data_IF_054723219183
#
_entry.id   IF_054723219183
#
_cell.length_a   1.000
_cell.length_b   1.000
_cell.length_c   1.000
_cell.angle_alpha   90.00
_cell.angle_beta   90.00
_cell.angle_gamma   90.00
#
_symmetry.space_group_name_H-M   'P 1'
#
loop_
_entity.id
_entity.type
_entity.pdbx_description
1 polymer ?
#
# COMPACT_ATOMS: atom_id res chain seq x y z
N UNK A 1 -14.80 29.58 -24.64
CA UNK A 1 -13.56 28.54 -25.44
C UNK A 1 -12.61 28.99 -25.01
N UNK A 2 -11.57 27.82 -23.92
CA UNK A 2 -10.31 28.44 -23.61
C UNK A 2 -9.42 28.01 -24.97
N UNK A 3 -8.25 29.21 -25.05
CA UNK A 3 -6.94 28.67 -26.25
C UNK A 3 -5.87 28.28 -25.81
N UNK A 4 -5.04 27.61 -26.80
CA UNK A 4 -3.90 27.14 -25.93
C UNK A 4 -3.11 27.92 -25.40
N UNK A 5 -2.68 29.02 -25.90
CA UNK A 5 -1.97 30.25 -25.07
C UNK A 5 -2.72 30.70 -23.71
N UNK A 6 -3.94 30.13 -22.89
CA UNK A 6 -4.62 30.73 -22.05
C UNK A 6 -3.72 29.25 -21.17
N UNK A 7 -2.91 28.27 -21.46
CA UNK A 7 -2.62 27.32 -20.64
C UNK A 7 -1.58 27.37 -19.87
N UNK A 8 -1.76 27.33 -18.51
CA UNK A 8 -0.28 27.22 -18.20
C UNK A 8 -0.05 25.98 -16.66
N UNK A 9 1.31 25.94 -17.37
CA UNK A 9 1.64 24.97 -16.14
C UNK A 9 1.71 25.63 -14.96
N UNK A 10 1.35 25.04 -13.93
CA UNK A 10 1.33 25.91 -12.59
C UNK A 10 1.81 24.26 -11.07
N UNK A 11 2.54 24.22 -10.87
CA UNK A 11 2.75 23.37 -9.86
C UNK A 11 3.55 22.14 -10.07
N UNK A 12 3.14 21.47 -9.47
CA UNK A 12 3.28 19.84 -9.88
C UNK A 12 2.08 19.18 -9.34
N UNK A 13 1.68 17.90 -9.62
CA UNK A 13 0.70 16.70 -8.82
C UNK A 13 1.53 15.33 -9.06
N UNK A 14 0.96 14.86 -7.93
CA UNK A 14 1.17 13.24 -8.20
C UNK A 14 0.33 12.50 -7.49
N UNK A 15 0.18 11.27 -8.24
CA UNK A 15 -0.66 10.33 -8.04
C UNK A 15 -0.53 9.06 -6.90
N UNK A 16 -0.78 8.98 -6.04
CA UNK A 16 -0.83 7.08 -5.64
C UNK A 16 -2.21 6.52 -5.76
N UNK A 17 -1.82 5.51 -6.13
CA UNK A 17 -2.68 4.37 -6.50
C UNK A 17 -3.12 3.46 -4.68
N UNK A 18 -3.76 3.54 -3.78
CA UNK A 18 -3.98 3.01 -2.84
C UNK A 18 -4.81 1.32 -3.30
N UNK A 19 -3.69 0.73 -3.72
CA UNK A 19 -4.38 -0.55 -3.65
C UNK A 19 -4.48 -1.50 -2.30
N UNK A 20 -5.40 -2.40 -2.58
CA UNK A 20 -5.04 -4.15 -1.48
C UNK A 20 -4.18 -4.83 -2.07
N UNK A 21 -3.05 -4.67 -1.71
CA UNK A 21 -2.11 -5.51 -2.08
C UNK A 21 -1.37 -5.53 -1.14
N UNK A 22 -0.10 -6.59 -0.89
CA UNK A 22 0.66 -6.94 -0.51
C UNK A 22 2.17 -6.85 -0.34
N UNK A 23 2.94 -5.56 -0.40
CA UNK A 23 4.48 -5.30 -1.11
C UNK A 23 5.19 -6.25 -0.71
N UNK A 24 5.04 -7.07 0.94
CA UNK A 24 6.47 -7.64 1.05
C UNK A 24 5.89 -8.99 0.54
N UNK A 25 4.88 -9.75 -0.08
CA UNK A 25 4.52 -10.29 -0.59
C UNK A 25 4.36 -10.40 -2.45
N UNK A 26 5.03 -9.87 -2.86
CA UNK A 26 4.94 -9.33 -4.18
C UNK A 26 3.97 -8.92 -4.64
N UNK A 27 3.43 -7.95 -4.13
CA UNK A 27 2.29 -7.43 -4.38
C UNK A 27 0.89 -8.11 -4.31
N UNK A 28 0.83 -9.27 -3.61
CA UNK A 28 -0.61 -10.27 -4.21
C UNK A 28 -1.62 -9.15 -3.32
N UNK A 29 -2.63 -9.76 -4.15
CA UNK A 29 -3.77 -8.95 -3.67
C UNK A 29 -4.01 -9.31 -1.95
N UNK A 30 -4.77 -9.21 -1.56
CA UNK A 30 -4.93 -8.45 -0.15
C UNK A 30 -6.93 -8.61 -0.30
N UNK A 31 -7.71 -8.96 -0.89
CA UNK A 31 -9.12 -9.33 -0.27
C UNK A 31 -9.43 -9.50 0.71
N UNK A 32 -10.91 -8.36 1.07
CA UNK A 32 -11.24 -8.62 2.68
C UNK A 32 -11.67 -7.52 3.20
N UNK A 33 -12.46 -7.66 4.55
CA UNK A 33 -13.21 -6.27 5.16
C UNK A 33 -11.92 -5.47 5.76
N UNK A 34 -12.37 -4.19 4.84
CA UNK A 34 -11.88 -2.92 6.01
C UNK A 34 -12.39 -2.45 6.91
N UNK A 35 -11.74 -2.58 7.39
CA UNK A 35 -12.15 -2.31 9.30
C UNK A 35 -12.54 -0.91 9.95
N UNK A 36 -11.11 -0.35 9.28
CA UNK A 36 -10.89 0.85 9.86
C UNK A 36 -10.48 2.12 8.40
N UNK A 37 -10.96 3.03 8.28
CA UNK A 37 -10.36 3.87 6.74
C UNK A 37 -10.19 4.99 7.11
N UNK A 38 -9.47 5.73 6.86
CA UNK A 38 -9.17 7.00 7.29
C UNK A 38 -7.96 7.96 6.46
N UNK A 39 -8.65 8.87 5.43
CA UNK A 39 -7.90 9.08 4.39
C UNK A 39 -7.86 10.63 4.93
N UNK A 40 -6.77 11.32 4.35
CA UNK A 40 -5.81 12.54 4.87
C UNK A 40 -6.62 13.61 4.12
N UNK A 41 -6.68 14.88 4.57
CA UNK A 41 -7.18 15.70 4.60
C UNK A 41 -6.46 17.26 4.18
N UNK A 42 -6.96 18.32 3.38
CA UNK A 42 -6.29 19.19 3.65
C UNK A 42 -5.85 20.16 2.15
N UNK A 43 -5.66 21.01 1.99
CA UNK A 43 -5.54 21.89 0.83
C UNK A 43 -4.57 21.38 0.15
N UNK A 44 -5.12 21.10 -1.52
CA UNK A 44 -4.06 20.54 -2.36
C UNK A 44 -3.99 19.30 -1.90
N UNK A 45 -4.94 18.56 -1.12
CA UNK A 45 -4.81 16.68 -1.17
C UNK A 45 -6.37 16.66 -1.62
N UNK A 46 -6.07 15.64 -2.39
CA UNK A 46 -7.76 15.40 -2.52
C UNK A 46 -7.82 13.25 -3.08
N UNK A 47 -8.56 12.84 -2.40
CA UNK A 47 -8.96 10.95 -2.63
C UNK A 47 -10.42 10.90 -3.05
N UNK A 48 -10.10 10.13 -3.87
CA UNK A 48 -11.07 9.45 -4.90
C UNK A 48 -11.24 7.79 -4.20
N UNK A 49 -11.89 8.08 -3.03
CA UNK A 49 -12.03 6.40 -2.86
C UNK A 49 -13.42 6.18 -2.82
N UNK A 50 -13.22 4.44 -3.43
CA UNK A 50 -14.41 3.67 -3.78
C UNK A 50 -15.01 2.68 -2.82
N UNK A 51 -14.44 3.18 -1.39
CA UNK A 51 -14.46 2.35 0.00
C UNK A 51 -14.62 2.67 1.14
N UNK A 52 -15.60 2.53 1.78
CA UNK A 52 -15.28 2.94 3.41
C UNK A 52 -15.19 2.12 4.52
N UNK A 53 -14.86 1.92 5.69
CA UNK A 53 -14.81 1.53 6.34
C UNK A 53 -16.62 0.50 6.76
N UNK A 54 -15.85 -0.45 6.56
CA UNK A 54 -16.65 -1.97 6.54
C UNK A 54 -17.19 -2.52 5.18
N UNK A 55 -16.82 -1.79 4.30
CA UNK A 55 -16.62 -2.19 2.82
C UNK A 55 -15.56 -3.62 2.73
N UNK A 56 -15.92 -4.59 1.89
CA UNK A 56 -15.59 -5.66 1.45
C UNK A 56 -14.26 -5.74 -0.18
N UNK A 57 -13.53 -5.34 0.04
CA UNK A 57 -12.47 -6.02 -1.04
C UNK A 57 -12.37 -7.05 -2.35
N UNK A 58 -13.32 -7.02 -2.45
CA UNK A 58 -13.59 -8.49 -3.70
C UNK A 58 -11.92 -9.24 -4.11
N UNK A 59 -11.83 -10.44 -4.51
CA UNK A 59 -11.09 -11.16 -5.30
C UNK A 59 -10.83 -10.97 -7.03
N UNK A 60 -11.81 -10.76 -7.49
CA UNK A 60 -12.38 -10.47 -9.05
C UNK A 60 -11.82 -9.73 -9.47
N UNK A 61 -11.59 -8.66 -8.52
CA UNK A 61 -11.46 -7.24 -9.41
C UNK A 61 -10.32 -6.76 -9.22
N UNK A 62 -9.44 -5.57 -9.96
CA UNK A 62 -8.78 -4.76 -9.55
C UNK A 62 -8.58 -4.18 -7.88
N UNK A 63 -8.05 -4.62 -7.05
CA UNK A 63 -7.57 -4.20 -5.74
C UNK A 63 -7.16 -2.81 -5.83
N UNK A 64 -7.81 -1.41 -6.14
CA UNK A 64 -7.69 -0.69 -6.15
C UNK A 64 -9.23 0.30 -5.31
N UNK A 65 -8.43 0.83 -4.01
CA UNK A 65 -9.42 1.00 -3.40
C UNK A 65 -9.33 2.47 -3.13
N UNK A 66 -8.39 3.19 -3.30
CA UNK A 66 -8.76 4.89 -3.41
C UNK A 66 -7.58 5.27 -4.41
N UNK A 67 -7.62 6.25 -4.86
CA UNK A 67 -6.49 7.56 -5.52
C UNK A 67 -5.63 8.28 -4.73
N UNK A 68 -4.75 8.87 -4.55
CA UNK A 68 -4.62 9.83 -3.36
C UNK A 68 -3.83 10.95 -4.36
N UNK A 69 -4.54 11.73 -4.61
CA UNK A 69 -3.67 13.13 -5.71
C UNK A 69 -3.56 13.91 -4.59
N UNK A 70 -2.06 14.42 -5.09
CA UNK A 70 -1.25 15.74 -4.10
C UNK A 70 -1.02 16.89 -5.05
N UNK A 71 -1.35 17.89 -4.91
CA UNK A 71 -0.54 19.04 -5.79
C UNK A 71 0.44 19.87 -4.82
N UNK A 72 1.40 20.56 -5.19
CA UNK A 72 2.23 21.44 -4.71
C UNK A 72 2.72 22.60 -5.62
N UNK A 73 2.99 23.68 -5.10
CA UNK A 73 4.02 24.81 -6.05
C UNK A 73 5.38 24.11 -6.74
N UNK A 74 5.46 23.44 -5.98
CA UNK A 74 7.38 22.82 -7.03
C UNK A 74 7.03 20.96 -6.86
N UNK A 75 7.63 20.21 -7.31
CA UNK A 75 7.72 18.77 -7.17
C UNK A 75 8.20 18.54 -5.55
N UNK A 76 9.16 19.01 -4.91
CA UNK A 76 9.56 18.89 -3.45
C UNK A 76 8.76 18.69 -2.93
N UNK A 77 7.67 20.49 -3.39
CA UNK A 77 6.70 20.17 -2.36
C UNK A 77 5.26 19.60 -2.27
N UNK A 78 5.36 18.81 -3.89
CA UNK A 78 4.08 17.78 -3.76
C UNK A 78 4.90 16.44 -3.35
N UNK A 79 5.73 15.85 -3.45
CA UNK A 79 6.66 14.78 -2.78
C UNK A 79 6.36 14.98 -1.17
N UNK A 80 6.71 15.82 -0.53
CA UNK A 80 6.62 16.34 0.83
C UNK A 80 5.35 16.00 1.04
N UNK A 81 4.52 16.82 0.79
CA UNK A 81 2.70 16.89 0.96
C UNK A 81 2.31 15.19 0.91
N UNK A 82 2.81 14.38 -0.24
CA UNK A 82 2.62 12.94 -0.23
C UNK A 82 2.46 12.35 0.57
N UNK A 83 4.13 12.49 0.56
CA UNK A 83 4.69 11.72 2.17
C UNK A 83 3.88 11.79 3.37
N UNK A 84 3.82 12.99 3.46
CA UNK A 84 2.14 13.35 5.01
C UNK A 84 1.54 12.84 4.83
N UNK A 85 0.69 12.59 3.71
CA UNK A 85 -0.39 12.47 3.13
C UNK A 85 -0.76 10.59 3.21
N UNK A 86 0.26 10.46 3.07
CA UNK A 86 0.50 8.96 2.60
C UNK A 86 0.77 8.38 4.50
N UNK A 87 1.49 9.55 5.11
CA UNK A 87 1.98 8.92 6.62
C UNK A 87 0.71 9.03 7.37
N UNK A 88 -0.57 10.09 6.98
CA UNK A 88 -1.82 9.91 7.95
C UNK A 88 -3.02 9.14 7.15
N UNK A 89 -2.60 8.51 5.95
CA UNK A 89 -3.47 7.56 5.72
C UNK A 89 -3.55 6.50 6.29
N UNK A 90 -4.49 5.73 6.98
CA UNK A 90 -4.82 4.06 7.16
C UNK A 90 -6.04 3.58 6.62
N UNK A 91 -5.64 3.04 6.62
CA UNK A 91 -6.25 1.18 5.91
C UNK A 91 -5.96 0.28 6.76
N UNK A 92 -6.90 -0.37 8.01
CA UNK A 92 -6.83 -1.61 8.67
C UNK A 92 -8.05 -2.44 8.27
N UNK A 93 -7.58 -4.00 8.63
CA UNK A 93 -8.35 -5.24 8.05
C UNK A 93 -7.72 -5.79 6.67
N UNK A 94 -7.20 -5.32 5.92
CA UNK A 94 -6.31 -5.79 4.47
C UNK A 94 -4.70 -4.71 4.55
N UNK A 95 -3.99 -5.67 3.88
CA UNK A 95 -2.67 -4.90 3.35
C UNK A 95 -2.99 -3.93 2.12
N UNK A 96 -2.34 -2.72 2.47
CA UNK A 96 -1.87 -2.05 1.00
C UNK A 96 -0.69 -1.32 0.56
N UNK A 97 -1.02 -0.85 -0.35
CA UNK A 97 0.64 0.05 -1.02
C UNK A 97 1.00 1.42 -0.16
N UNK A 98 0.35 1.11 0.78
CA UNK A 98 0.80 2.35 1.52
C UNK A 98 2.64 1.97 1.88
N UNK A 99 3.03 1.56 2.86
CA UNK A 99 4.16 1.37 3.43
C UNK A 99 5.32 1.32 2.20
N UNK A 100 5.13 0.70 0.75
CA UNK A 100 5.87 0.74 -0.37
C UNK A 100 5.84 2.21 -1.13
N UNK A 101 4.88 3.04 -0.90
CA UNK A 101 4.72 4.60 -1.42
C UNK A 101 5.53 5.79 -0.09
N UNK A 102 5.31 4.81 1.29
CA UNK A 102 6.04 5.79 2.31
C UNK A 102 7.63 5.36 1.67
N UNK A 103 8.38 4.04 1.69
CA UNK A 103 9.51 4.16 1.00
C UNK A 103 10.14 4.52 -0.62
N UNK A 104 8.93 5.00 -1.62
CA UNK A 104 9.58 5.17 -2.59
C UNK A 104 9.70 6.88 -2.45
N UNK A 105 8.42 7.39 -1.79
CA UNK A 105 8.47 9.13 -2.04
C UNK A 105 9.79 9.14 -1.01
N UNK A 106 10.23 8.76 -0.34
CA UNK A 106 11.53 9.07 0.67
C UNK A 106 12.55 8.54 -0.27
N UNK A 107 12.72 7.80 -1.61
CA UNK A 107 13.92 7.86 -2.04
C UNK A 107 14.93 8.75 -2.89
N UNK A 108 15.80 9.48 -2.63
CA UNK A 108 16.89 10.20 -2.98
C UNK A 108 16.40 10.46 -4.23
N UNK A 109 16.56 9.67 -5.20
CA UNK A 109 16.21 9.59 -6.93
C UNK A 109 14.73 9.66 -7.32
N UNK A 110 13.89 9.47 -6.52
CA UNK A 110 12.58 9.74 -6.67
C UNK A 110 11.62 11.37 -6.52
N UNK A 111 13.01 11.71 -5.36
CA UNK A 111 12.05 13.08 -4.82
C UNK A 111 13.22 14.04 -6.06
N UNK A 112 14.32 13.43 -6.23
CA UNK A 112 15.01 14.45 -7.67
C UNK A 112 14.56 14.06 -9.06
N UNK A 113 13.21 13.68 -9.12
CA UNK A 113 12.73 13.09 -10.71
C UNK A 113 14.10 12.39 -11.31
N UNK A 114 15.18 11.83 -11.00
CA UNK A 114 15.42 10.78 -11.96
C UNK A 114 14.81 9.32 -12.02
N UNK A 115 13.83 9.82 -12.60
CA UNK A 115 13.15 8.29 -13.35
C UNK A 115 13.69 7.54 -14.14
N UNK A 116 13.42 6.31 -13.71
CA UNK A 116 13.21 5.14 -15.04
C UNK A 116 12.56 3.84 -14.61
N UNK A 117 12.27 3.26 -16.19
CA UNK A 117 10.91 2.21 -15.84
C UNK A 117 11.37 1.04 -15.04
N UNK A 118 12.61 0.37 -14.09
CA UNK A 118 13.17 -0.64 -13.75
C UNK A 118 13.62 -0.40 -11.76
N UNK A 119 12.93 1.12 -11.80
CA UNK A 119 13.93 1.77 -10.76
C UNK A 119 13.34 0.99 -9.57
N UNK A 120 12.17 0.51 -9.53
CA UNK A 120 12.12 -0.15 -7.96
C UNK A 120 12.73 -1.43 -7.64
N UNK A 121 13.09 -2.26 -8.91
CA UNK A 121 13.88 -3.14 -8.47
C UNK A 121 15.37 -3.20 -8.41
N UNK A 122 15.44 -1.95 -9.17
CA UNK A 122 17.46 -1.46 -9.52
C UNK A 122 17.88 -1.17 -8.01
N UNK A 123 16.58 -0.27 -7.67
CA UNK A 123 16.50 0.72 -5.91
C UNK A 123 16.69 -0.57 -5.08
N UNK A 124 15.89 -2.06 -5.08
CA UNK A 124 15.70 -2.95 -4.31
C UNK A 124 14.50 -1.88 -3.45
N UNK A 125 13.35 -1.51 -3.99
CA UNK A 125 12.73 -0.39 -3.10
C UNK A 125 11.55 -1.47 -1.94
N UNK A 126 11.34 -2.12 -2.38
CA UNK A 126 10.25 -3.64 -1.55
C UNK A 126 11.53 -4.01 -0.42
N UNK A 127 12.53 -4.10 -0.71
CA UNK A 127 13.59 -4.83 0.88
C UNK A 127 13.74 -3.37 1.17
N UNK A 128 13.02 -2.80 1.28
CA UNK A 128 13.94 -1.22 2.30
C UNK A 128 12.23 -1.37 3.01
N UNK A 129 11.34 -1.57 2.63
CA UNK A 129 9.84 -1.19 3.52
C UNK A 129 10.31 -2.52 4.98
N UNK A 130 10.41 -1.22 5.74
CA UNK A 130 10.57 -1.42 7.44
C UNK A 130 9.32 -2.35 8.31
N UNK A 131 8.86 -3.36 7.49
CA UNK A 131 7.83 -4.33 8.17
C UNK A 131 7.78 -4.04 10.04
N UNK A 132 6.64 -3.47 10.15
CA UNK A 132 6.78 -3.89 11.80
C UNK A 132 6.88 -5.09 12.21
N UNK A 133 6.88 -5.93 11.75
CA UNK A 133 6.94 -7.65 11.94
C UNK A 133 5.04 -7.98 11.16
N UNK A 134 5.05 -8.93 10.67
CA UNK A 134 3.54 -9.49 10.80
C UNK A 134 2.87 -9.09 12.12
N UNK A 135 1.28 -8.25 11.69
CA UNK A 135 1.05 -8.21 12.80
C UNK A 135 -0.15 -8.77 13.24
N UNK A 136 0.09 -10.43 12.93
CA UNK A 136 0.18 -11.60 14.25
C UNK A 136 0.83 -11.70 15.33
N UNK A 137 2.55 -11.72 14.87
CA UNK A 137 3.38 -11.91 15.60
C UNK A 137 3.49 -11.00 16.87
N UNK A 138 2.89 -9.33 16.54
CA UNK A 138 2.89 -8.53 17.49
C UNK A 138 1.80 -8.87 18.50
N UNK A 139 0.00 -9.02 17.77
CA UNK A 139 -0.79 -9.66 18.84
C UNK A 139 -0.27 -10.77 19.44
N UNK A 140 0.43 -11.95 19.13
CA UNK A 140 0.80 -12.71 20.17
C UNK A 140 1.67 -12.15 21.21
N UNK A 141 2.85 -11.35 20.72
CA UNK A 141 3.77 -10.69 21.72
C UNK A 141 3.11 -10.01 23.08
N UNK A 142 1.82 -8.75 22.15
CA UNK A 142 1.14 -8.11 23.04
C UNK A 142 0.31 -9.64 24.40
N UNK A 143 -0.34 -10.40 23.34
CA UNK A 143 -1.47 -11.30 23.79
C UNK A 143 -0.41 -12.02 25.03
N UNK A 144 0.66 -12.32 24.24
CA UNK A 144 1.90 -13.33 25.54
C UNK A 144 2.41 -12.64 26.55
N UNK A 145 2.65 -10.82 26.84
CA UNK A 145 2.82 -9.95 27.28
C UNK A 145 1.68 -9.68 28.48
N UNK A 146 0.39 -9.86 28.28
CA UNK A 146 -0.97 -9.62 29.24
C UNK A 146 -0.88 -11.17 30.04
N UNK A 147 -0.74 -12.39 29.07
CA UNK A 147 -0.94 -13.21 29.79
C UNK A 147 0.24 -13.42 31.01
N UNK A 148 1.36 -13.32 30.41
CA UNK A 148 2.25 -13.42 31.77
C UNK A 148 1.96 -12.41 32.48
N UNK A 149 1.57 -11.32 32.75
CA UNK A 149 1.13 -10.12 33.40
C UNK A 149 0.42 -10.77 34.27
N UNK A 150 -0.75 -11.58 34.14
CA UNK A 150 -1.59 -12.20 35.22
C UNK A 150 -3.04 -11.39 34.71
N UNK A 151 -3.12 -9.98 34.15
CA UNK A 151 -4.11 -9.29 34.23
C UNK A 151 -4.60 -9.06 33.01
N UNK A 152 -5.46 -10.65 32.59
CA UNK A 152 -6.45 -11.45 31.69
C UNK A 152 -7.50 -10.94 32.48
N UNK A 153 -8.24 -9.74 32.88
CA UNK A 153 -9.19 -9.61 32.15
C UNK A 153 -10.07 -10.12 31.08
N UNK A 154 -11.01 -11.39 31.84
CA UNK A 154 -12.32 -12.01 30.74
C UNK A 154 -13.02 -10.94 29.98
N UNK A 155 -12.65 -10.57 28.78
CA UNK A 155 -13.87 -9.77 27.96
C UNK A 155 -14.36 -11.18 27.15
N UNK A 156 -15.63 -10.05 26.12
CA UNK A 156 -16.45 -11.06 25.34
C UNK A 156 -15.46 -11.72 24.04
N UNK A 157 -15.30 -12.68 24.32
CA UNK A 157 -14.74 -13.49 23.00
C UNK A 157 -15.44 -13.01 21.70
N UNK A 158 -14.80 -12.52 20.84
CA UNK A 158 -15.11 -12.80 19.40
C UNK A 158 -14.21 -13.60 18.44
N UNK A 159 -15.22 -14.37 18.10
CA UNK A 159 -15.38 -15.32 17.08
C UNK A 159 -14.42 -15.26 15.59
N UNK A 160 -13.11 -14.59 15.54
CA UNK A 160 -11.96 -14.71 14.96
C UNK A 160 -12.98 -15.29 13.80
N UNK A 161 -13.80 -15.28 12.20
CA UNK A 161 -13.84 -15.75 11.14
C UNK A 161 -12.74 -16.08 10.62
N UNK A 162 -11.80 -17.40 10.89
CA UNK A 162 -10.70 -17.41 9.66
C UNK A 162 -11.14 -17.95 8.35
N UNK A 163 -11.11 -16.86 7.40
CA UNK A 163 -11.18 -17.57 5.92
C UNK A 163 -11.12 -18.61 5.83
N UNK A 164 -11.32 -20.11 5.04
CA UNK A 164 -10.34 -21.17 4.97
C UNK A 164 -9.29 -20.73 3.63
N UNK A 165 -8.62 -21.07 3.90
CA UNK A 165 -7.31 -21.07 2.77
C UNK A 165 -8.22 -21.34 1.62
N UNK A 166 -8.55 -20.20 0.33
CA UNK A 166 -8.67 -20.71 -0.78
C UNK A 166 -7.70 -21.62 -2.19
N UNK A 167 -8.38 -22.87 -2.79
CA UNK A 167 -7.19 -23.37 -3.40
C UNK A 167 -6.68 -23.06 -4.02
N UNK A 168 -6.66 -21.38 -4.17
CA UNK A 168 -6.18 -20.52 -4.85
C UNK A 168 -4.65 -19.98 -4.07
N UNK A 169 -5.03 -19.67 -2.96
CA UNK A 169 -3.88 -19.84 -1.71
C UNK A 169 -3.12 -20.80 -1.66
N UNK A 170 -3.42 -22.10 -1.54
CA UNK A 170 -2.68 -23.16 -1.95
C UNK A 170 -2.06 -23.64 -2.85
N UNK A 171 -2.13 -23.35 -4.34
CA UNK A 171 -1.84 -23.20 -5.22
C UNK A 171 -0.43 -22.37 -5.55
N UNK A 172 -0.55 -21.14 -4.93
CA UNK A 172 0.68 -19.73 -4.95
C UNK A 172 1.43 -20.28 -4.10
N UNK A 173 1.07 -20.78 -2.79
CA UNK A 173 2.49 -21.62 -1.73
C UNK A 173 2.98 -22.64 -2.43
N UNK A 174 2.67 -23.76 -3.19
CA UNK A 174 2.87 -24.79 -3.74
C UNK A 174 4.09 -24.24 -5.16
N UNK A 175 3.42 -22.81 -5.88
CA UNK A 175 4.24 -22.57 -6.88
C UNK A 175 5.32 -21.74 -6.34
N UNK A 176 5.44 -21.13 -5.15
CA UNK A 176 6.77 -20.48 -4.52
C UNK A 176 7.72 -21.69 -3.98
N UNK A 177 7.44 -22.79 -3.38
CA UNK A 177 7.68 -23.70 -3.68
C UNK A 177 8.75 -24.82 -4.58
N UNK A 178 7.78 -24.69 -5.58
CA UNK A 178 8.60 -24.98 -6.96
C UNK A 178 9.54 -24.31 -7.62
N UNK A 179 9.55 -23.46 -7.51
CA UNK A 179 10.86 -22.20 -8.13
C UNK A 179 9.87 -21.81 -9.77
N UNK A 180 9.50 -20.57 -9.79
CA UNK A 180 9.25 -20.19 -10.86
C UNK A 180 10.25 -19.78 -12.09
N UNK A 181 10.50 -20.60 -13.18
CA UNK A 181 10.47 -19.93 -13.95
C UNK A 181 10.26 -18.48 -14.56
N UNK A 182 10.99 -16.89 -14.73
CA UNK A 182 9.95 -15.89 -14.68
C UNK A 182 9.79 -15.67 -16.25
N UNK A 183 8.57 -15.40 -16.45
CA UNK A 183 8.31 -15.40 -17.92
C UNK A 183 8.65 -13.88 -18.44
N UNK A 184 10.07 -13.23 -18.31
CA UNK A 184 10.24 -12.32 -19.00
C UNK A 184 11.81 -12.53 -19.82
N UNK A 185 11.47 -12.19 -21.28
CA UNK A 185 12.61 -12.42 -21.93
C UNK A 185 13.72 -11.61 -22.01
N UNK A 186 15.08 -11.44 -21.73
CA UNK A 186 16.02 -10.38 -20.98
C UNK A 186 15.99 -9.57 -23.16
N UNK A 187 15.94 -8.44 -22.90
CA UNK A 187 16.29 -7.46 -23.03
C UNK A 187 16.48 -7.61 -25.01
N UNK A 188 15.75 -6.13 -25.43
CA UNK A 188 16.12 -5.56 -26.13
C UNK A 188 16.35 -4.16 -26.16
N UNK A 189 17.66 -4.05 -26.00
CA UNK A 189 18.37 -2.55 -26.80
C UNK A 189 17.41 -1.54 -27.35
N UNK A 190 17.02 -0.43 -27.45
CA UNK A 190 16.97 0.68 -28.12
C UNK A 190 18.09 1.48 -27.90
#
# INVERSE_FOLDING_TARGET
EFSQNEMRWKGHAIECRINAEDPLRNFLPSPGRIVDFRVPAGSQIRVDAGVAAGSIVPAFYDPLIAKLVVGGSSRDAAVRRMLQSVDAFEVRGIHSTLPFHRVLLSDRDFIKGNLWTTMVDDLRLVARIRSRGPWEQRIAEIAAAVAASGRLMSGPTVDLIRSKASAWSAAGRRQLLAGGDHAVPPRRRW
#
